data_IF_735542201637
#
_entry.id   IF_735542201637
#
_cell.length_a   1.000
_cell.length_b   1.000
_cell.length_c   1.000
_cell.angle_alpha   90.00
_cell.angle_beta   90.00
_cell.angle_gamma   90.00
#
_symmetry.space_group_name_H-M   'P 1'
#
loop_
_entity.id
_entity.type
_entity.pdbx_description
1 polymer ?
#
# COMPACT_ATOMS: atom_id res chain seq x y z
N UNK A 1 -13.10 30.29 8.18
CA UNK A 1 -12.54 30.54 6.83
C UNK A 1 -12.24 28.93 5.97
N UNK A 2 -13.08 28.71 4.97
CA UNK A 2 -13.55 27.82 4.01
C UNK A 2 -12.51 27.18 3.52
N UNK A 3 -11.76 25.48 4.07
CA UNK A 3 -10.99 25.04 3.23
C UNK A 3 -11.49 24.62 1.78
N UNK A 4 -10.64 25.46 1.34
CA UNK A 4 -11.21 24.89 -0.53
C UNK A 4 -10.72 23.71 -0.40
N UNK A 5 -11.72 22.68 -0.93
CA UNK A 5 -11.61 21.65 -1.28
C UNK A 5 -11.11 21.47 -2.56
N UNK A 6 -9.77 21.11 -2.91
CA UNK A 6 -8.57 20.81 -3.87
C UNK A 6 -9.56 20.20 -4.74
N UNK A 7 -10.24 20.64 -5.74
CA UNK A 7 -10.92 19.51 -6.77
C UNK A 7 -9.48 19.28 -7.69
N UNK A 8 -9.15 17.73 -7.52
CA UNK A 8 -8.09 17.38 -8.18
C UNK A 8 -8.52 17.25 -9.65
N UNK A 9 -8.75 18.15 -10.32
CA UNK A 9 -9.15 17.32 -11.97
C UNK A 9 -8.68 16.46 -12.39
N UNK A 10 -9.68 16.01 -12.99
CA UNK A 10 -9.03 14.71 -13.42
C UNK A 10 -8.48 14.98 -14.78
N UNK A 11 -7.06 14.58 -15.56
CA UNK A 11 -6.38 14.56 -16.48
C UNK A 11 -6.74 13.76 -17.38
N UNK A 12 -6.10 13.70 -18.73
CA UNK A 12 -5.42 12.55 -19.67
C UNK A 12 -4.45 11.86 -19.77
N UNK A 13 -3.88 10.41 -19.52
CA UNK A 13 -2.75 10.11 -19.34
C UNK A 13 -2.84 9.64 -20.34
N UNK A 14 -1.47 8.54 -20.91
CA UNK A 14 -1.14 7.58 -21.47
C UNK A 14 -0.28 6.44 -20.79
N UNK A 15 -0.69 4.94 -21.18
CA UNK A 15 0.20 4.34 -20.79
C UNK A 15 0.41 2.88 -21.53
N UNK A 16 1.58 2.75 -21.88
CA UNK A 16 2.04 1.39 -22.18
C UNK A 16 2.66 0.39 -21.24
N UNK A 17 2.57 -0.90 -21.82
CA UNK A 17 3.00 -2.05 -21.16
C UNK A 17 4.08 -2.33 -21.53
N UNK A 18 5.38 -2.76 -21.26
CA UNK A 18 6.70 -2.92 -21.42
C UNK A 18 6.57 -4.25 -21.03
N UNK A 19 7.09 -5.40 -22.16
CA UNK A 19 7.15 -6.84 -22.01
C UNK A 19 8.83 -7.04 -22.05
N UNK A 20 8.87 -8.32 -21.65
CA UNK A 20 10.48 -9.05 -21.59
C UNK A 20 10.50 -10.01 -22.18
N UNK A 21 10.90 -10.29 -23.41
CA UNK A 21 10.86 -11.53 -24.66
C UNK A 21 12.38 -11.88 -24.62
N UNK A 22 12.46 -12.63 -23.55
CA UNK A 22 13.76 -13.28 -23.61
C UNK A 22 14.26 -14.69 -24.52
N UNK A 23 14.90 -14.72 -25.53
CA UNK A 23 15.13 -15.85 -26.31
C UNK A 23 14.68 -17.13 -25.41
N UNK A 24 13.75 -18.06 -25.69
CA UNK A 24 13.31 -19.07 -25.17
C UNK A 24 12.82 -19.09 -24.45
N UNK A 25 12.12 -18.10 -23.77
CA UNK A 25 11.16 -17.83 -23.01
C UNK A 25 9.99 -17.15 -23.87
N UNK A 26 8.74 -17.52 -22.44
CA UNK A 26 7.57 -16.67 -22.76
C UNK A 26 7.82 -15.22 -22.34
N UNK A 27 7.13 -14.44 -23.37
CA UNK A 27 7.05 -13.10 -22.92
C UNK A 27 6.51 -12.73 -21.52
N UNK A 28 7.04 -12.01 -20.99
CA UNK A 28 6.18 -11.57 -19.40
C UNK A 28 6.11 -10.10 -19.37
N UNK A 29 5.45 -9.10 -18.48
CA UNK A 29 5.06 -8.09 -18.50
C UNK A 29 6.32 -7.24 -17.35
N UNK A 30 6.76 -6.71 -18.03
CA UNK A 30 8.25 -6.25 -17.63
C UNK A 30 7.59 -5.10 -16.79
N UNK A 31 6.90 -3.80 -17.05
CA UNK A 31 6.38 -3.06 -16.44
C UNK A 31 5.08 -2.33 -17.32
N UNK A 32 5.11 -1.08 -16.67
CA UNK A 32 4.17 -0.03 -16.81
C UNK A 32 4.95 1.63 -17.15
N UNK A 33 4.66 1.88 -18.60
CA UNK A 33 5.18 3.57 -18.81
C UNK A 33 3.86 3.99 -18.83
N UNK A 34 3.95 5.39 -18.17
CA UNK A 34 2.42 6.48 -17.66
C UNK A 34 2.97 7.22 -18.44
N UNK A 35 2.47 7.95 -19.48
CA UNK A 35 2.91 9.66 -19.43
C UNK A 35 2.01 10.48 -19.28
N UNK A 36 2.51 11.52 -18.87
CA UNK A 36 1.55 12.99 -18.40
C UNK A 36 1.77 13.37 -19.71
N UNK A 37 1.07 14.39 -20.49
CA UNK A 37 1.03 14.88 -21.20
C UNK A 37 0.83 16.31 -21.15
N UNK A 38 0.49 17.15 -20.09
CA UNK A 38 0.98 18.22 -19.82
C UNK A 38 1.81 18.76 -19.03
N UNK A 39 2.41 17.74 -18.24
CA UNK A 39 3.93 18.31 -17.45
C UNK A 39 4.71 17.86 -18.54
N UNK A 40 4.50 17.04 -19.57
CA UNK A 40 5.42 16.26 -20.19
C UNK A 40 6.26 15.22 -19.68
N UNK A 41 6.07 14.35 -18.63
CA UNK A 41 6.44 13.42 -17.47
C UNK A 41 5.90 11.92 -18.08
N UNK A 42 7.23 11.29 -18.19
CA UNK A 42 7.17 10.15 -18.73
C UNK A 42 7.51 9.06 -16.26
N UNK A 43 6.50 8.66 -16.33
CA UNK A 43 6.30 8.16 -15.23
C UNK A 43 6.41 6.24 -15.29
N UNK A 44 7.41 5.59 -15.04
CA UNK A 44 7.96 4.11 -15.14
C UNK A 44 7.73 3.69 -13.58
N UNK A 45 7.11 2.34 -13.79
CA UNK A 45 7.35 1.23 -12.81
C UNK A 45 7.49 0.03 -13.12
N UNK A 46 8.73 -0.68 -13.11
CA UNK A 46 9.15 -2.21 -13.59
C UNK A 46 9.31 -2.93 -12.40
N UNK A 47 8.99 -4.26 -12.72
CA UNK A 47 8.96 -5.23 -11.60
C UNK A 47 10.36 -5.49 -11.34
N UNK A 48 10.52 -5.85 -10.17
CA UNK A 48 11.62 -5.81 -8.96
C UNK A 48 12.47 -7.71 -9.07
N UNK A 49 11.69 -8.15 -9.23
CA UNK A 49 11.81 -9.80 -9.33
C UNK A 49 12.83 -9.96 -10.54
N UNK A 50 13.96 -9.54 -11.12
CA UNK A 50 14.48 -9.49 -12.31
C UNK A 50 15.44 -11.27 -12.07
N UNK A 51 15.99 -11.27 -10.72
CA UNK A 51 16.55 -12.41 -10.59
C UNK A 51 16.02 -13.98 -10.73
N UNK A 52 14.63 -13.80 -10.94
CA UNK A 52 13.53 -14.96 -11.08
C UNK A 52 13.60 -15.12 -12.36
N UNK A 53 13.24 -14.44 -13.08
CA UNK A 53 12.48 -14.48 -14.56
C UNK A 53 13.76 -14.34 -15.58
N UNK A 54 14.73 -14.00 -15.08
CA UNK A 54 15.93 -13.48 -16.28
C UNK A 54 17.24 -14.28 -15.72
N UNK A 55 18.18 -14.49 -16.53
CA UNK A 55 19.56 -14.93 -16.23
C UNK A 55 20.32 -13.86 -15.52
N UNK A 56 21.33 -14.62 -14.73
CA UNK A 56 22.04 -13.48 -14.07
C UNK A 56 22.60 -12.01 -14.69
N UNK A 57 23.78 -12.46 -15.31
CA UNK A 57 23.87 -11.22 -16.58
C UNK A 57 22.99 -10.44 -17.05
N UNK A 58 21.75 -10.87 -17.60
CA UNK A 58 20.49 -10.37 -18.19
C UNK A 58 19.98 -9.24 -16.74
N UNK A 59 19.54 -9.88 -15.92
CA UNK A 59 19.27 -9.44 -14.39
C UNK A 59 19.96 -8.30 -14.07
N UNK A 60 21.19 -8.19 -13.88
CA UNK A 60 21.57 -7.37 -13.34
C UNK A 60 21.61 -5.89 -14.22
N UNK A 61 21.37 -6.52 -15.48
CA UNK A 61 21.00 -4.78 -16.16
C UNK A 61 19.67 -4.31 -16.01
N UNK A 62 18.52 -5.64 -16.14
CA UNK A 62 17.56 -5.05 -16.01
C UNK A 62 16.73 -4.31 -14.33
N UNK A 63 18.12 -4.85 -13.82
CA UNK A 63 17.90 -3.80 -12.45
C UNK A 63 18.64 -2.38 -12.93
N UNK A 64 19.27 -2.10 -13.57
CA UNK A 64 19.85 -1.04 -13.50
C UNK A 64 18.13 0.32 -14.58
N UNK A 65 17.69 -0.89 -15.79
CA UNK A 65 16.88 0.04 -16.10
C UNK A 65 15.88 0.86 -15.83
N UNK A 66 15.34 0.99 -14.67
CA UNK A 66 13.99 1.74 -14.44
C UNK A 66 14.98 3.19 -13.92
N UNK A 67 15.89 3.25 -13.26
CA UNK A 67 16.70 4.26 -13.34
C UNK A 67 17.54 4.97 -15.11
N UNK A 68 17.88 4.35 -15.32
CA UNK A 68 18.26 4.90 -17.17
C UNK A 68 16.75 5.26 -17.46
N UNK A 69 15.94 4.38 -17.61
CA UNK A 69 14.49 5.36 -18.33
C UNK A 69 14.17 6.08 -17.41
N UNK A 70 14.16 6.80 -16.23
CA UNK A 70 13.71 8.11 -15.93
C UNK A 70 14.88 9.00 -15.85
N UNK A 71 16.14 8.69 -16.02
CA UNK A 71 16.97 9.54 -16.15
C UNK A 71 16.82 10.26 -17.60
N UNK A 72 16.38 9.00 -18.70
CA UNK A 72 16.39 9.50 -20.19
C UNK A 72 14.71 9.98 -20.58
N UNK A 73 14.09 9.95 -19.56
CA UNK A 73 12.94 10.78 -19.64
C UNK A 73 12.98 12.31 -19.40
N UNK A 74 13.96 12.51 -17.78
CA UNK A 74 14.21 14.26 -17.55
C UNK A 74 14.56 14.54 -19.09
N UNK A 75 15.16 13.82 -19.62
CA UNK A 75 16.24 14.57 -20.54
C UNK A 75 15.86 14.67 -21.55
N UNK A 76 14.95 14.21 -21.88
CA UNK A 76 14.31 14.48 -23.17
C UNK A 76 13.00 14.85 -23.06
N UNK A 77 12.00 14.61 -21.73
CA UNK A 77 10.86 15.12 -21.28
C UNK A 77 10.12 13.41 -22.06
N UNK A 78 9.14 12.88 -21.53
CA UNK A 78 8.22 12.22 -21.75
C UNK A 78 7.45 11.93 -22.74
N UNK A 79 7.27 12.55 -23.53
CA UNK A 79 6.77 12.15 -24.86
C UNK A 79 7.81 12.25 -25.91
N UNK A 80 8.70 12.69 -26.10
CA UNK A 80 9.92 12.01 -26.77
C UNK A 80 11.01 11.00 -25.87
N UNK A 81 10.36 10.66 -24.58
CA UNK A 81 11.51 9.33 -24.38
C UNK A 81 10.23 8.42 -24.70
N UNK A 82 9.22 8.61 -24.62
CA UNK A 82 8.41 7.44 -25.32
C UNK A 82 8.10 7.25 -26.63
N UNK A 83 8.39 8.05 -27.90
CA UNK A 83 8.90 8.28 -29.08
C UNK A 83 9.88 6.95 -29.23
N UNK A 84 10.89 7.53 -28.08
CA UNK A 84 12.38 7.04 -28.61
C UNK A 84 12.49 5.41 -28.21
N UNK A 85 11.67 5.32 -27.24
CA UNK A 85 11.40 3.50 -27.04
C UNK A 85 10.83 2.86 -27.81
N UNK A 86 9.31 3.45 -28.63
CA UNK A 86 8.66 2.97 -29.22
C UNK A 86 9.73 2.77 -30.88
N UNK A 87 10.72 3.38 -31.03
CA UNK A 87 11.69 3.56 -32.31
C UNK A 87 12.76 2.60 -32.40
N UNK A 88 13.31 2.79 -30.80
CA UNK A 88 14.61 1.65 -30.25
C UNK A 88 14.26 0.57 -29.87
N UNK A 89 13.14 0.34 -28.96
CA UNK A 89 13.38 -0.75 -28.15
C UNK A 89 13.45 -2.12 -29.28
N UNK A 90 14.37 -3.08 -28.72
CA UNK A 90 14.73 -4.31 -29.50
C UNK A 90 13.62 -5.53 -29.29
N UNK A 91 14.22 -6.85 -29.57
CA UNK A 91 13.36 -7.92 -29.66
C UNK A 91 13.14 -8.43 -28.10
N UNK A 92 14.30 -8.19 -27.35
CA UNK A 92 14.12 -8.39 -25.80
C UNK A 92 13.46 -7.53 -24.83
N UNK A 93 13.36 -6.16 -24.89
CA UNK A 93 11.86 -5.27 -24.52
C UNK A 93 11.19 -4.69 -25.77
N UNK A 94 9.98 -5.17 -25.46
CA UNK A 94 9.11 -4.82 -26.18
C UNK A 94 7.96 -3.64 -25.80
N UNK A 95 7.50 -2.36 -26.35
CA UNK A 95 6.58 -1.99 -25.98
C UNK A 95 5.20 -2.15 -26.57
N UNK A 96 3.92 -1.95 -26.20
CA UNK A 96 2.92 -2.50 -26.15
C UNK A 96 2.30 -1.37 -27.23
N UNK A 97 0.93 -1.10 -27.01
CA UNK A 97 0.01 -0.08 -27.94
C UNK A 97 0.01 1.01 -27.18
N UNK A 98 -0.26 2.39 -27.33
CA UNK A 98 -1.08 3.15 -26.56
C UNK A 98 -2.26 2.90 -25.61
N UNK A 99 -2.90 3.27 -24.49
CA UNK A 99 -3.68 3.42 -23.92
C UNK A 99 -4.36 4.10 -23.34
N UNK A 100 -5.14 5.28 -23.53
CA UNK A 100 -5.69 6.35 -22.85
C UNK A 100 -6.35 6.21 -21.40
N UNK A 101 -6.20 6.45 -20.42
CA UNK A 101 -6.60 6.76 -19.10
C UNK A 101 -6.89 8.11 -18.25
N UNK A 102 -8.10 8.13 -17.66
CA UNK A 102 -7.92 9.27 -17.03
C UNK A 102 -7.86 9.38 -15.59
N UNK A 103 -6.37 10.23 -14.75
CA UNK A 103 -5.66 10.21 -14.20
C UNK A 103 -6.22 11.32 -13.61
N UNK A 104 -6.41 10.98 -12.12
CA UNK A 104 -6.27 12.67 -11.25
C UNK A 104 -4.99 12.42 -10.15
N UNK A 105 -4.28 11.42 -9.70
CA UNK A 105 -3.19 11.19 -9.05
C UNK A 105 -2.04 10.14 -10.32
N UNK A 106 -1.06 10.56 -11.00
CA UNK A 106 -0.22 9.87 -11.81
C UNK A 106 0.37 8.77 -11.26
N UNK A 107 0.69 9.02 -9.44
CA UNK A 107 1.26 8.14 -9.09
C UNK A 107 1.01 6.80 -8.69
N UNK A 108 -0.73 7.36 -8.36
CA UNK A 108 -1.65 6.11 -7.82
C UNK A 108 -2.04 5.24 -9.10
N UNK A 109 -2.22 6.07 -10.17
CA UNK A 109 -2.78 5.81 -11.34
C UNK A 109 -1.78 4.56 -11.89
N UNK A 110 -0.38 5.05 -11.89
CA UNK A 110 0.56 3.94 -12.18
C UNK A 110 0.55 2.64 -11.47
N UNK A 111 0.64 3.13 -10.34
CA UNK A 111 0.80 1.55 -9.13
C UNK A 111 -0.59 0.93 -9.95
N UNK A 112 -1.67 1.13 -9.99
CA UNK A 112 -3.00 0.09 -10.35
C UNK A 112 -2.67 -0.18 -11.50
N UNK A 113 -2.23 0.61 -12.22
CA UNK A 113 -1.52 -0.05 -13.96
C UNK A 113 -0.58 -0.93 -13.34
N UNK A 114 0.19 -0.88 -13.10
CA UNK A 114 0.91 -2.09 -13.03
C UNK A 114 0.50 -3.20 -12.01
N UNK A 115 0.09 -3.13 -10.73
CA UNK A 115 -0.74 -4.11 -10.23
C UNK A 115 -1.94 -5.14 -11.52
N UNK A 116 -2.10 -3.93 -11.98
CA UNK A 116 -3.30 -4.90 -13.15
C UNK A 116 -2.93 -5.96 -14.23
N UNK A 117 -1.81 -5.35 -14.75
CA UNK A 117 -0.73 -6.06 -16.02
C UNK A 117 0.25 -6.46 -15.36
N UNK A 118 1.39 -6.53 -14.33
CA UNK A 118 2.62 -6.97 -13.75
C UNK A 118 2.27 -7.90 -12.82
N UNK A 119 2.11 -9.01 -13.20
CA UNK A 119 2.31 -10.20 -12.05
C UNK A 119 3.54 -10.34 -12.01
N UNK A 120 4.53 -9.66 -10.65
CA UNK A 120 5.52 -10.05 -10.37
C UNK A 120 5.79 -11.74 -9.12
N UNK A 121 6.64 -12.05 -9.32
CA UNK A 121 7.13 -13.59 -8.03
C UNK A 121 6.94 -13.17 -6.80
N UNK A 122 5.83 -13.51 -6.03
CA UNK A 122 5.72 -13.65 -4.63
C UNK A 122 7.23 -13.66 -4.10
N UNK A 123 7.65 -12.43 -3.34
CA UNK A 123 9.08 -12.47 -2.62
C UNK A 123 8.72 -12.15 -1.46
N UNK A 124 8.63 -13.19 -0.43
CA UNK A 124 7.79 -12.92 1.09
C UNK A 124 8.72 -12.28 1.99
N UNK A 125 8.02 -11.14 2.63
CA UNK A 125 8.75 -10.23 3.09
C UNK A 125 9.56 -9.48 2.97
N UNK A 126 10.25 -9.65 1.30
CA UNK A 126 10.89 -8.48 0.36
C UNK A 126 10.39 -7.50 -0.19
N UNK A 127 9.90 -8.12 -1.13
CA UNK A 127 8.37 -7.11 -1.88
C UNK A 127 7.26 -7.46 -1.63
N UNK A 128 6.74 -8.32 -1.00
CA UNK A 128 5.29 -9.04 -0.79
C UNK A 128 5.21 -8.99 0.35
N UNK A 129 3.70 -8.68 0.86
CA UNK A 129 3.40 -9.03 2.38
C UNK A 129 1.77 -9.46 2.45
N UNK A 130 1.60 -10.36 3.62
CA UNK A 130 0.09 -11.60 3.56
C UNK A 130 -0.78 -10.69 3.36
N UNK A 131 -1.89 -10.91 2.98
CA UNK A 131 -3.31 -10.25 3.34
C UNK A 131 -3.99 -11.16 4.02
N UNK A 132 -4.67 -10.43 5.34
CA UNK A 132 -5.70 -10.82 6.31
C UNK A 132 -6.69 -9.70 5.92
N UNK A 133 -8.36 -10.65 6.15
CA UNK A 133 -8.91 -9.93 6.89
C UNK A 133 -8.85 -9.29 7.99
N UNK A 134 -9.92 -8.64 8.42
CA UNK A 134 -9.34 -7.88 9.82
C UNK A 134 -9.91 -8.81 10.93
N UNK A 135 -10.65 -9.76 10.87
CA UNK A 135 -10.57 -10.97 11.49
C UNK A 135 -9.79 -11.92 11.80
N UNK A 136 -8.94 -12.33 10.30
CA UNK A 136 -8.31 -13.35 10.39
C UNK A 136 -6.66 -12.83 11.20
N UNK A 137 -6.64 -11.30 10.75
CA UNK A 137 -5.22 -10.65 11.55
C UNK A 137 -5.56 -11.11 13.04
N UNK A 138 -7.03 -10.43 13.60
CA UNK A 138 -7.06 -10.83 15.33
C UNK A 138 -7.19 -12.18 15.72
N UNK A 139 -7.56 -13.26 14.75
CA UNK A 139 -6.86 -14.68 14.71
C UNK A 139 -5.58 -14.82 15.19
N UNK A 140 -4.77 -14.85 13.70
CA UNK A 140 -3.34 -14.78 13.48
C UNK A 140 -3.09 -14.46 14.77
N UNK A 141 -2.37 -12.60 15.09
CA UNK A 141 -1.97 -11.93 15.61
C UNK A 141 -2.89 -11.92 17.34
N UNK A 142 -3.81 -11.77 17.37
CA UNK A 142 -4.48 -11.99 18.65
C UNK A 142 -4.50 -12.94 19.79
N UNK A 143 -4.66 -14.18 19.04
CA UNK A 143 -5.14 -15.34 19.75
C UNK A 143 -3.81 -16.74 18.99
N UNK A 144 -3.57 -16.07 18.41
CA UNK A 144 -2.69 -17.56 17.71
C UNK A 144 -2.71 -18.42 16.93
N UNK A 145 -4.13 -18.10 16.78
CA UNK A 145 -5.02 -19.23 15.97
C UNK A 145 -4.39 -18.91 14.72
N UNK A 146 -4.49 -20.17 13.47
CA UNK A 146 -4.33 -20.80 12.37
C UNK A 146 -5.38 -20.15 11.65
N UNK A 147 -4.90 -19.65 10.72
CA UNK A 147 -6.42 -18.49 9.88
C UNK A 147 -5.64 -18.78 8.39
N UNK A 148 -6.77 -18.14 7.87
CA UNK A 148 -6.91 -18.42 6.10
C UNK A 148 -6.67 -16.89 6.08
N UNK A 149 -4.95 -17.31 4.74
CA UNK A 149 -4.87 -16.22 4.28
C UNK A 149 -5.06 -15.71 3.00
N UNK A 150 -5.71 -14.60 2.65
CA UNK A 150 -6.28 -14.22 1.47
C UNK A 150 -4.87 -14.53 0.32
N UNK A 151 -3.91 -14.20 0.12
CA UNK A 151 -2.62 -14.07 -0.86
C UNK A 151 -1.87 -13.71 0.11
N UNK A 152 -0.77 -12.98 -0.96
CA UNK A 152 0.24 -11.58 -1.22
C UNK A 152 0.02 -10.89 -1.81
N UNK A 153 0.38 -9.67 -1.67
CA UNK A 153 0.73 -8.48 -2.48
C UNK A 153 1.90 -7.93 -2.50
N UNK A 154 2.41 -7.22 -3.68
CA UNK A 154 3.28 -6.23 -3.53
C UNK A 154 3.44 -5.08 -2.83
N UNK A 155 4.45 -4.51 -2.15
CA UNK A 155 4.38 -3.12 -1.42
C UNK A 155 5.29 -2.49 -1.83
N UNK A 156 5.07 -1.46 -2.92
CA UNK A 156 5.99 -1.00 -4.04
C UNK A 156 6.14 0.24 -3.42
N UNK A 157 6.89 0.37 -2.40
CA UNK A 157 7.79 1.44 -1.49
C UNK A 157 9.05 0.85 -1.05
N UNK A 158 9.70 1.51 -0.90
CA UNK A 158 11.22 1.05 -0.81
C UNK A 158 11.55 0.81 0.98
N UNK A 159 10.58 0.44 1.67
CA UNK A 159 10.53 0.08 3.09
C UNK A 159 10.74 -1.27 3.56
N UNK A 160 11.80 -1.45 4.22
CA UNK A 160 11.89 -2.49 4.37
C UNK A 160 10.61 -3.39 5.06
N UNK A 161 10.52 -4.89 4.62
CA UNK A 161 9.32 -5.43 5.17
C UNK A 161 9.35 -6.74 5.98
N UNK A 162 9.18 -7.24 6.85
CA UNK A 162 9.10 -7.84 8.21
C UNK A 162 8.15 -9.07 8.38
N UNK A 163 8.42 -9.93 8.91
CA UNK A 163 7.39 -10.76 9.16
C UNK A 163 6.42 -10.52 10.44
N UNK A 164 6.44 -9.39 10.70
CA UNK A 164 5.37 -8.89 11.49
C UNK A 164 4.61 -8.14 10.69
N UNK A 165 4.61 -7.92 9.30
CA UNK A 165 3.96 -7.27 9.08
C UNK A 165 2.88 -7.97 8.28
N UNK A 166 1.17 -6.69 7.83
CA UNK A 166 0.87 -7.88 6.95
C UNK A 166 -0.35 -6.22 6.40
N UNK A 167 -0.99 -7.24 5.47
CA UNK A 167 -1.95 -6.14 4.95
C UNK A 167 -3.38 -6.30 5.07
N UNK A 168 -3.91 -5.06 5.38
CA UNK A 168 -5.80 -5.40 5.26
C UNK A 168 -5.95 -4.42 4.58
N UNK A 169 -7.42 -4.53 4.44
CA UNK A 169 -8.52 -3.38 3.68
C UNK A 169 -9.20 -2.98 4.68
N UNK A 170 -9.36 -1.55 4.66
CA UNK A 170 -10.53 -1.33 6.39
C UNK A 170 -11.08 -0.29 5.37
N UNK A 171 -12.43 -0.97 5.55
CA UNK A 171 -13.84 -0.25 5.27
C UNK A 171 -14.56 0.65 6.21
N UNK A 172 -15.17 1.34 6.02
CA UNK A 172 -16.00 2.11 6.68
C UNK A 172 -14.85 4.04 6.99
N UNK A 173 -15.64 4.95 7.13
CA UNK A 173 -15.37 6.38 6.94
C UNK A 173 -14.90 7.00 8.82
N UNK A 174 -14.92 6.24 9.73
CA UNK A 174 -14.69 6.98 11.32
C UNK A 174 -13.10 7.60 11.65
N UNK A 175 -12.20 6.77 10.09
CA UNK A 175 -10.96 6.94 10.47
C UNK A 175 -10.53 8.26 8.75
N UNK A 176 -11.28 8.89 8.66
CA UNK A 176 -11.29 9.63 7.69
C UNK A 176 -10.74 11.12 8.34
N UNK A 177 -9.92 12.25 7.44
CA UNK A 177 -9.57 11.62 6.39
C UNK A 177 -7.80 10.98 6.20
N UNK A 178 -7.74 10.64 7.20
CA UNK A 178 -6.06 10.03 6.98
C UNK A 178 -6.26 8.44 6.76
N UNK A 179 -7.49 7.78 6.86
CA UNK A 179 -7.36 6.45 6.21
C UNK A 179 -9.17 6.35 5.57
N UNK A 180 -9.21 6.48 3.72
CA UNK A 180 -10.32 6.57 3.37
C UNK A 180 -11.26 5.27 3.72
N UNK A 181 -12.40 5.21 3.52
CA UNK A 181 -12.94 4.15 2.81
C UNK A 181 -12.55 2.99 2.05
N UNK A 182 -12.18 1.88 2.41
CA UNK A 182 -11.66 0.71 1.06
C UNK A 182 -10.28 1.10 0.64
N UNK A 183 -9.33 1.39 2.09
CA UNK A 183 -8.19 1.90 1.99
C UNK A 183 -7.15 0.26 2.27
N UNK A 184 -6.31 0.09 1.42
CA UNK A 184 -5.54 -1.01 1.38
C UNK A 184 -4.56 -0.49 3.06
N UNK A 185 -4.05 -0.91 3.69
CA UNK A 185 -3.53 -0.58 4.87
C UNK A 185 -2.48 -1.53 5.51
N UNK A 186 -0.88 -0.88 5.44
CA UNK A 186 -0.01 -1.75 6.00
C UNK A 186 -0.06 -1.57 7.67
N UNK A 187 0.10 -3.34 8.33
CA UNK A 187 0.19 -3.33 9.54
C UNK A 187 1.09 -3.66 10.40
N UNK A 188 1.55 -3.40 11.52
CA UNK A 188 2.71 -4.14 12.57
C UNK A 188 1.98 -4.93 13.01
N UNK A 189 1.82 -6.35 13.43
CA UNK A 189 1.44 -6.76 14.42
C UNK A 189 2.42 -6.43 15.55
N UNK A 190 1.51 -6.36 17.13
CA UNK A 190 1.86 -5.76 18.35
C UNK A 190 3.26 -6.14 19.00
N UNK A 191 4.39 -5.01 18.69
CA UNK A 191 5.75 -4.84 18.53
C UNK A 191 5.49 -3.43 19.06
N UNK A 192 4.74 -2.49 19.88
CA UNK A 192 4.76 -1.43 20.05
C UNK A 192 5.89 -1.28 21.37
N UNK A 193 7.03 -1.01 21.17
CA UNK A 193 7.96 -0.25 22.08
C UNK A 193 7.65 1.55 22.39
N UNK A 194 7.49 1.48 23.73
CA UNK A 194 6.90 2.46 24.12
C UNK A 194 5.55 2.76 23.95
N UNK A 195 5.10 4.17 23.98
CA UNK A 195 3.38 4.46 24.81
C UNK A 195 2.43 4.52 23.47
N UNK A 196 1.26 4.17 23.54
CA UNK A 196 0.53 3.59 22.18
C UNK A 196 -0.45 4.88 22.56
N UNK A 197 -0.07 5.88 23.38
CA UNK A 197 -1.11 7.07 23.54
C UNK A 197 -0.74 8.08 21.98
N UNK A 198 -1.55 8.35 21.27
CA UNK A 198 -1.99 9.06 19.98
C UNK A 198 -1.70 8.31 18.50
N UNK A 199 -1.09 6.89 18.88
CA UNK A 199 -1.05 6.20 17.53
C UNK A 199 -2.57 4.97 17.26
N UNK A 200 -2.63 4.90 15.70
CA UNK A 200 -3.75 4.07 15.82
C UNK A 200 -3.49 2.63 15.45
N UNK A 201 -4.55 2.12 15.76
CA UNK A 201 -4.33 0.54 16.04
C UNK A 201 -5.41 -0.23 15.49
N UNK A 202 -5.40 -1.68 14.67
CA UNK A 202 -6.46 -2.28 14.53
C UNK A 202 -6.63 -3.11 16.18
N UNK A 203 -7.91 -2.59 16.36
CA UNK A 203 -8.38 -3.53 17.80
C UNK A 203 -9.72 -4.59 17.76
N UNK A 204 -9.82 -5.22 18.49
CA UNK A 204 -11.13 -6.04 18.40
C UNK A 204 -11.69 -5.50 19.95
N UNK A 205 -12.68 -5.21 19.62
CA UNK A 205 -13.86 -5.09 21.05
C UNK A 205 -14.81 -5.63 21.27
N UNK A 206 -14.85 -6.44 22.45
CA UNK A 206 -15.28 -7.75 22.90
C UNK A 206 -16.67 -7.40 23.13
N UNK A 207 -17.29 -6.21 23.19
CA UNK A 207 -18.38 -5.93 23.29
C UNK A 207 -19.32 -5.35 22.28
N UNK A 208 -18.61 -5.75 20.79
CA UNK A 208 -19.57 -5.44 19.95
C UNK A 208 -19.46 -6.70 18.03
N UNK A 209 -20.39 -7.19 18.24
CA UNK A 209 -20.88 -8.15 17.27
C UNK A 209 -19.56 -7.78 15.40
N UNK A 210 -19.41 -9.11 14.92
CA UNK A 210 -18.68 -8.50 13.54
C UNK A 210 -19.75 -7.45 12.53
N UNK A 211 -20.57 -7.20 12.48
CA UNK A 211 -21.62 -5.99 11.87
C UNK A 211 -21.46 -4.39 12.35
N UNK A 212 -21.06 -5.07 14.00
CA UNK A 212 -20.92 -3.56 14.75
C UNK A 212 -19.66 -2.54 14.32
N UNK A 213 -19.01 -3.63 13.92
CA UNK A 213 -17.32 -3.38 13.76
C UNK A 213 -16.75 -3.81 14.64
N UNK A 214 -16.94 -4.50 15.65
CA UNK A 214 -15.77 -5.87 16.68
C UNK A 214 -14.54 -5.41 16.04
N UNK A 215 -14.30 -5.56 14.68
CA UNK A 215 -12.75 -5.04 14.25
C UNK A 215 -12.52 -3.90 13.84
N UNK A 216 -11.96 -2.97 14.15
CA UNK A 216 -11.95 -1.40 13.73
C UNK A 216 -10.26 -1.03 14.06
N UNK A 217 -9.71 0.14 13.12
CA UNK A 217 -8.75 0.83 13.30
C UNK A 217 -9.49 2.47 14.08
N UNK A 218 -8.61 2.09 15.10
CA UNK A 218 -9.27 3.61 16.01
C UNK A 218 -7.49 4.21 16.80
N UNK A 219 -7.51 5.62 17.03
CA UNK A 219 -6.88 6.07 17.73
C UNK A 219 -6.45 6.05 19.52
N UNK A 220 -5.45 4.99 19.80
CA UNK A 220 -5.42 5.27 21.25
C UNK A 220 -4.94 6.44 22.21
N UNK A 221 -5.86 6.50 23.37
CA UNK A 221 -5.54 7.23 23.96
C UNK A 221 -5.40 6.47 25.51
N UNK A 222 -4.73 7.02 26.74
CA UNK A 222 -5.44 6.57 28.19
C UNK A 222 -4.96 7.49 28.70
N UNK A 223 -5.66 7.82 30.02
CA UNK A 223 -5.54 8.59 31.03
C UNK A 223 -5.13 7.77 32.16
N UNK A 224 -3.87 7.76 32.83
CA UNK A 224 -3.43 7.30 34.01
C UNK A 224 -4.33 8.41 35.56
N UNK A 225 -5.31 7.94 35.86
CA UNK A 225 -5.40 8.53 37.31
C UNK A 225 -4.92 8.21 38.38
N UNK A 226 -4.77 9.61 38.88
CA UNK A 226 -3.91 8.96 40.76
C UNK A 226 -4.85 9.60 41.43
N UNK A 227 -5.27 8.83 42.65
CA UNK A 227 -5.99 8.96 43.60
C UNK A 227 -5.25 9.11 45.19
N UNK A 228 -5.50 10.06 46.27
CA UNK A 228 -4.69 9.81 47.13
C UNK A 228 -4.25 8.56 48.05
N UNK A 229 -5.33 7.34 47.53
CA UNK A 229 -5.15 6.21 48.11
C UNK A 229 -4.43 4.91 47.15
N UNK A 230 -4.30 6.03 46.11
CA UNK A 230 -3.11 4.87 44.98
C UNK A 230 -3.44 5.13 43.63
N UNK A 231 -2.74 4.25 42.19
CA UNK A 231 -2.96 4.30 40.95
C UNK A 231 -4.37 3.73 40.77
N UNK A 232 -5.36 4.56 40.61
CA UNK A 232 -6.65 3.89 39.94
C UNK A 232 -6.02 3.32 38.24
N UNK A 233 -7.56 2.31 37.99
CA UNK A 233 -7.53 2.05 36.15
C UNK A 233 -7.32 3.27 35.33
N UNK A 234 -6.55 2.56 34.44
CA UNK A 234 -6.24 3.33 33.27
C UNK A 234 -8.03 3.83 32.62
N UNK A 235 -8.35 4.84 32.41
CA UNK A 235 -9.48 4.59 31.56
C UNK A 235 -9.06 5.01 29.92
N UNK A 236 -9.26 4.03 29.05
CA UNK A 236 -8.64 3.82 27.31
C UNK A 236 -10.30 4.43 27.02
N UNK A 237 -9.33 5.63 25.78
CA UNK A 237 -10.55 6.17 25.00
C UNK A 237 -9.92 5.53 23.34
N UNK A 238 -10.87 4.79 22.84
CA UNK A 238 -10.61 4.73 21.45
C UNK A 238 -11.44 5.89 20.50
N UNK A 239 -10.48 6.72 19.93
CA UNK A 239 -10.90 7.97 19.15
C UNK A 239 -11.27 7.49 17.90
N UNK A 240 -12.42 7.75 16.53
CA UNK A 240 -12.21 7.80 15.60
C UNK A 240 -11.58 9.32 15.35
N UNK A 241 -10.95 9.15 13.86
CA UNK A 241 -10.11 10.97 13.29
C UNK A 241 -11.28 11.71 12.76
N UNK A 242 -13.00 11.06 12.12
CA UNK A 242 -13.66 11.92 11.25
C UNK A 242 -15.00 12.08 12.54
N UNK A 243 -15.33 13.61 13.33
CA UNK A 243 -15.37 13.66 14.17
C UNK A 243 -17.30 13.30 14.15
N UNK A 244 -17.95 12.66 12.70
CA UNK A 244 -19.18 12.26 12.29
C UNK A 244 -18.95 11.02 13.69
N UNK A 245 -18.20 10.70 13.97
CA UNK A 245 -18.18 9.16 14.83
C UNK A 245 -18.09 9.32 16.12
N UNK A 246 -18.33 8.49 16.80
CA UNK A 246 -18.46 8.84 18.68
C UNK A 246 -17.18 7.90 19.13
N UNK A 247 -16.72 8.29 20.23
CA UNK A 247 -15.42 7.76 20.96
C UNK A 247 -15.88 6.88 22.13
N UNK A 248 -14.89 5.76 21.59
CA UNK A 248 -15.65 4.63 23.07
C UNK A 248 -14.80 5.06 24.21
N UNK A 249 -15.16 4.77 25.44
CA UNK A 249 -14.41 4.87 26.32
C UNK A 249 -15.07 3.28 27.11
N UNK A 250 -14.01 2.78 27.08
CA UNK A 250 -13.25 1.02 27.11
C UNK A 250 -12.81 0.38 28.64
N UNK A 251 -13.10 -0.03 29.48
CA UNK A 251 -12.06 -0.31 30.36
C UNK A 251 -10.89 -1.53 29.80
N UNK A 252 -9.76 -1.78 30.90
CA UNK A 252 -8.98 -2.60 30.38
C UNK A 252 -9.64 -3.78 30.83
N UNK A 253 -9.35 -5.01 29.39
CA UNK A 253 -10.34 -6.30 28.95
C UNK A 253 -11.32 -6.38 28.47
N UNK A 254 -11.78 -4.91 27.87
CA UNK A 254 -12.98 -4.88 26.76
C UNK A 254 -12.78 -4.72 25.31
N UNK A 255 -11.24 -4.98 25.25
CA UNK A 255 -10.34 -4.70 23.90
C UNK A 255 -9.54 -5.53 24.26
N UNK A 256 -8.65 -5.73 22.84
CA UNK A 256 -7.38 -5.97 22.67
C UNK A 256 -6.93 -5.52 21.29
N UNK A 257 -5.60 -5.26 21.56
CA UNK A 257 -4.66 -4.35 20.52
C UNK A 257 -4.07 -5.44 19.61
N UNK A 258 -4.60 -5.68 18.13
CA UNK A 258 -3.86 -6.74 17.25
C UNK A 258 -2.83 -6.43 16.74
N UNK A 259 -2.92 -4.74 16.13
CA UNK A 259 -1.71 -4.32 15.31
C UNK A 259 -1.78 -3.09 15.24
N UNK A 260 -0.36 -2.41 15.02
CA UNK A 260 -0.09 -0.74 14.58
C UNK A 260 -0.54 -0.58 13.30
N UNK A 261 -1.63 0.59 12.99
CA UNK A 261 -1.34 0.93 11.91
C UNK A 261 -0.36 1.68 11.33
N UNK A 262 0.26 1.37 10.52
CA UNK A 262 2.10 1.83 9.87
C UNK A 262 1.25 3.25 8.70
N UNK A 263 0.54 2.87 7.46
CA UNK A 263 0.28 4.00 6.52
C UNK A 263 -0.99 2.83 5.72
N UNK A 264 -1.53 3.82 4.86
CA UNK A 264 -2.01 3.33 3.88
C UNK A 264 -1.05 3.45 2.56
N UNK A 265 -1.35 2.06 1.87
CA UNK A 265 -0.47 1.76 1.13
C UNK A 265 -0.89 1.85 -0.62
N UNK A 266 -0.59 2.57 -1.83
CA UNK A 266 -1.30 2.87 -2.82
C UNK A 266 -0.90 1.86 -3.95
#
# INVERSE_FOLDING_TARGET
>A
MHAAANLIATRQGEYCILDLALPGLEPESAGVLLLDPENDALHVLLRRDWQIIAPPDDAEVLEALPGDLELKARELGGKRCLEFLEDCLSHVLRIGERNSVMVQDFRRALRRLYRQYVHSTVQEFRTHLPVYSLRAAAGKWGDGQDVEMEGFEEVLDDRPLSNDMFIAYVQGRSMEPKIPSGSRCLFRAAGAAGSRVGRDFLIENFGLSENEGRYTVKRYFSEKRYTEEGWEHARITLAPLNPEFERWELGPGDFRVIAEFVCVID
#
